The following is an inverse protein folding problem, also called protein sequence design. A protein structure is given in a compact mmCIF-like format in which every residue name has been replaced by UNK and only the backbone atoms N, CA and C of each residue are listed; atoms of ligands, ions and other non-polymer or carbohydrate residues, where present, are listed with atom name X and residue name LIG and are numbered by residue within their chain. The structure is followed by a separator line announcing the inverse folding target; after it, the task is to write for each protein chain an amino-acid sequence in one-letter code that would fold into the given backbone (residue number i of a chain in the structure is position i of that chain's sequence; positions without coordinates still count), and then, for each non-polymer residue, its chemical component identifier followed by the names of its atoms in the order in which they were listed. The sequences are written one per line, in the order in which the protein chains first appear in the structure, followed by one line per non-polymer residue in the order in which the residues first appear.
data_IF_047250851234
#
_entry.id   IF_047250851234
#
_cell.length_a   1.000
_cell.length_b   1.000
_cell.length_c   1.000
_cell.angle_alpha   90.00
_cell.angle_beta   90.00
_cell.angle_gamma   90.00
#
_symmetry.space_group_name_H-M   'P 1'
#
loop_
_entity.id
_entity.type
_entity.pdbx_description
1 polymer ?
#
# COMPACT_ATOMS: atom_id res chain seq x y z
N UNK A 1 -12.93 -32.95 17.32
CA UNK A 1 -12.86 -32.03 15.75
C UNK A 1 -13.91 -31.22 15.20
N UNK A 2 -14.45 -30.23 14.96
CA UNK A 2 -15.49 -29.53 14.55
C UNK A 2 -15.67 -29.97 12.82
N UNK A 3 -17.20 -29.37 12.45
CA UNK A 3 -17.25 -30.46 11.07
C UNK A 3 -16.57 -28.97 9.74
N UNK A 4 -15.22 -27.95 10.45
CA UNK A 4 -15.50 -27.00 9.29
C UNK A 4 -14.21 -26.51 9.82
N UNK A 5 -13.00 -27.10 10.04
CA UNK A 5 -11.84 -26.56 10.29
C UNK A 5 -11.15 -26.77 9.11
N UNK A 6 -11.45 -27.63 8.23
CA UNK A 6 -10.44 -27.69 6.96
C UNK A 6 -10.65 -26.24 5.67
N UNK A 7 -11.36 -25.03 5.74
CA UNK A 7 -11.37 -23.93 5.34
C UNK A 7 -11.51 -22.93 6.03
N UNK A 8 -10.54 -22.25 5.74
CA UNK A 8 -10.18 -20.59 6.19
C UNK A 8 -10.62 -19.80 5.17
N UNK A 9 -11.36 -18.49 5.89
CA UNK A 9 -10.93 -17.70 4.60
C UNK A 9 -10.67 -16.51 4.75
N UNK A 10 -10.38 -15.35 4.38
CA UNK A 10 -9.11 -14.26 5.20
C UNK A 10 -9.78 -12.84 3.98
N UNK A 11 -10.37 -11.95 4.28
CA UNK A 11 -10.56 -10.78 3.67
C UNK A 11 -9.61 -9.54 4.07
N UNK A 12 -9.12 -9.04 3.98
CA UNK A 12 -8.20 -7.49 4.30
C UNK A 12 -8.08 -6.79 3.12
N UNK A 13 -8.97 -5.02 4.23
CA UNK A 13 -9.47 -4.25 3.26
C UNK A 13 -8.44 -3.28 3.91
N UNK A 14 -7.17 -2.57 3.25
CA UNK A 14 -6.47 -1.42 4.12
C UNK A 14 -6.65 -0.18 3.06
N UNK A 15 -7.04 0.92 3.66
CA UNK A 15 -6.83 2.66 3.38
C UNK A 15 -5.96 2.89 3.92
N UNK A 16 -4.78 3.28 3.24
CA UNK A 16 -3.34 4.37 3.44
C UNK A 16 -3.67 5.44 2.83
N UNK A 17 -3.63 6.34 4.00
CA UNK A 17 -4.12 7.86 3.72
C UNK A 17 -2.98 8.41 3.39
N UNK A 18 -2.20 8.27 2.33
CA UNK A 18 -1.20 9.47 2.05
C UNK A 18 -1.37 10.71 1.47
N UNK A 19 -2.30 11.11 1.38
CA UNK A 19 -3.14 12.64 1.34
C UNK A 19 -3.21 12.97 3.04
N UNK A 20 -3.25 12.63 3.85
CA UNK A 20 -3.33 12.84 5.16
C UNK A 20 -1.27 13.72 5.40
N UNK A 21 -0.37 13.22 4.91
CA UNK A 21 1.04 13.05 5.46
C UNK A 21 1.66 13.25 4.37
N UNK A 22 1.62 13.50 3.21
CA UNK A 22 2.53 13.45 2.12
C UNK A 22 1.84 14.76 1.55
N UNK A 23 1.46 16.00 1.97
CA UNK A 23 0.68 17.03 1.24
C UNK A 23 1.92 17.69 1.17
N UNK A 24 2.89 18.03 2.23
CA UNK A 24 3.50 19.14 1.95
C UNK A 24 5.32 18.30 2.41
N UNK A 25 6.21 18.38 1.90
CA UNK A 25 7.49 18.18 2.38
C UNK A 25 8.31 19.41 2.91
N UNK A 26 8.32 19.20 4.03
CA UNK A 26 8.88 20.71 4.47
C UNK A 26 9.99 20.28 5.11
N UNK A 27 11.22 20.77 4.44
CA UNK A 27 12.89 21.37 5.16
C UNK A 27 13.20 22.10 5.75
N UNK A 28 13.94 22.35 6.66
CA UNK A 28 14.22 23.44 7.49
C UNK A 28 15.55 23.45 7.83
N UNK A 29 16.22 24.20 7.37
CA UNK A 29 18.02 24.11 7.23
C UNK A 29 17.82 25.68 8.15
N UNK A 30 18.61 25.48 9.38
CA UNK A 30 18.78 26.87 10.01
C UNK A 30 20.37 26.77 10.21
N UNK A 31 20.89 27.88 10.14
CA UNK A 31 21.93 27.91 10.57
C UNK A 31 22.61 29.15 11.44
N UNK A 32 23.91 29.66 11.63
CA UNK A 32 24.55 30.91 12.56
C UNK A 32 23.62 32.20 11.67
N UNK A 33 23.62 31.85 10.30
CA UNK A 33 24.01 33.17 9.33
C UNK A 33 22.40 33.12 8.58
N UNK A 34 21.57 32.43 8.92
CA UNK A 34 19.91 32.45 8.27
C UNK A 34 19.01 31.01 8.53
N UNK A 35 18.13 31.32 8.06
CA UNK A 35 17.09 30.29 8.11
C UNK A 35 16.57 30.04 6.39
N UNK A 36 16.82 28.75 5.97
CA UNK A 36 16.13 28.47 4.71
C UNK A 36 15.34 27.35 4.76
N UNK A 37 13.64 27.40 4.28
CA UNK A 37 12.72 26.61 4.71
C UNK A 37 11.73 26.27 3.01
N UNK A 38 12.81 25.13 2.86
CA UNK A 38 11.82 24.53 1.58
C UNK A 38 10.74 23.81 1.30
N UNK A 39 9.76 24.04 0.90
CA UNK A 39 8.76 23.42 0.45
C UNK A 39 7.87 22.64 -0.72
N UNK A 40 7.78 21.19 -0.92
CA UNK A 40 7.89 20.20 -1.69
C UNK A 40 6.29 19.46 -1.18
N UNK A 41 5.27 20.31 -2.27
CA UNK A 41 4.10 19.60 -2.47
C UNK A 41 4.41 18.30 -3.28
N UNK A 42 3.86 17.40 -2.40
CA UNK A 42 4.30 15.80 -3.22
C UNK A 42 2.71 15.33 -3.76
N UNK A 43 1.35 15.53 -3.38
CA UNK A 43 -0.16 15.58 -3.40
C UNK A 43 -0.33 13.73 -3.50
N UNK A 44 0.22 13.05 -2.72
CA UNK A 44 -0.31 11.90 -2.88
C UNK A 44 -1.22 11.15 -2.68
N UNK A 45 -2.30 10.86 -3.34
CA UNK A 45 -3.69 10.16 -3.25
C UNK A 45 -3.91 9.09 -2.43
N UNK A 46 -4.95 8.81 -1.91
CA UNK A 46 -5.25 7.63 -0.69
C UNK A 46 -5.09 6.08 -1.50
N UNK A 47 -4.38 5.77 -1.18
CA UNK A 47 -4.94 4.07 -1.51
C UNK A 47 -5.48 3.27 -0.86
N UNK A 48 -6.04 2.56 -1.71
CA UNK A 48 -6.81 1.08 -1.16
C UNK A 48 -6.23 0.21 -1.76
N UNK A 49 -6.26 -1.06 -0.73
CA UNK A 49 -5.84 -2.29 -0.81
C UNK A 49 -6.54 -3.41 0.00
N UNK A 50 -7.38 -4.26 -1.30
CA UNK A 50 -7.54 -4.84 -0.68
C UNK A 50 -7.13 -6.59 -1.30
N UNK A 51 -7.09 -7.28 0.07
CA UNK A 51 -6.83 -8.74 -0.16
C UNK A 51 -7.58 -9.99 0.15
N UNK A 52 -7.69 -10.88 -0.66
CA UNK A 52 -8.97 -11.82 -0.67
C UNK A 52 -7.72 -12.99 -0.63
N UNK A 53 -7.88 -14.20 0.62
CA UNK A 53 -7.11 -14.93 0.89
C UNK A 53 -8.29 -16.44 1.11
N UNK A 54 -7.23 -17.50 0.93
CA UNK A 54 -8.34 -19.00 1.74
C UNK A 54 -7.05 -19.79 1.81
N UNK A 55 -7.19 -20.68 2.93
CA UNK A 55 -6.76 -21.85 3.01
C UNK A 55 -7.67 -23.37 3.23
N UNK A 56 -6.92 -24.23 2.85
CA UNK A 56 -7.45 -25.65 2.72
C UNK A 56 -6.68 -26.67 3.24
N UNK A 57 -7.11 -27.28 3.97
CA UNK A 57 -6.39 -28.65 4.71
C UNK A 57 -6.63 -29.82 4.28
N UNK A 58 -5.76 -30.09 3.42
CA UNK A 58 -6.33 -31.55 2.63
C UNK A 58 -6.17 -32.64 3.30
N UNK A 59 -5.45 -32.39 4.10
CA UNK A 59 -4.97 -33.40 5.41
C UNK A 59 -4.27 -32.83 6.37
N UNK A 60 -4.04 -33.58 8.25
CA UNK A 60 -2.74 -32.99 8.87
C UNK A 60 -2.05 -32.42 8.36
N UNK A 61 -1.52 -32.99 7.96
CA UNK A 61 -0.04 -32.46 7.30
C UNK A 61 -0.01 -31.82 5.76
N UNK A 62 -1.25 -31.48 5.36
CA UNK A 62 -1.22 -30.37 4.11
C UNK A 62 -2.28 -29.52 3.87
N UNK A 63 -2.00 -28.26 4.19
CA UNK A 63 -2.82 -27.15 3.62
C UNK A 63 -2.22 -25.87 2.44
N UNK A 64 -3.15 -26.54 1.74
CA UNK A 64 -2.94 -25.46 0.36
C UNK A 64 -3.77 -23.77 0.47
N UNK A 65 -2.69 -22.53 0.21
CA UNK A 65 -3.07 -21.50 -0.29
C UNK A 65 -3.42 -20.78 -1.21
N UNK A 66 -4.29 -20.11 -1.40
CA UNK A 66 -4.46 -19.35 -2.70
C UNK A 66 -5.56 -18.05 -1.96
N UNK A 67 -4.46 -16.85 -2.98
CA UNK A 67 -5.00 -15.26 -2.51
C UNK A 67 -4.84 -14.49 -3.83
N UNK A 68 -5.44 -13.34 -3.61
CA UNK A 68 -5.88 -12.38 -4.43
C UNK A 68 -5.52 -10.77 -3.86
N UNK A 69 -4.23 -10.07 -4.21
CA UNK A 69 -4.17 -8.76 -3.84
C UNK A 69 -4.45 -7.85 -4.71
N UNK A 70 -5.30 -7.28 -4.79
CA UNK A 70 -5.55 -5.91 -5.46
C UNK A 70 -5.53 -4.35 -4.60
N UNK A 71 -4.29 -4.18 -5.10
CA UNK A 71 -4.08 -2.39 -4.83
C UNK A 71 -4.52 -1.34 -5.67
N UNK A 72 -4.82 -0.53 -5.55
CA UNK A 72 -5.14 0.61 -6.70
C UNK A 72 -4.02 1.54 -6.51
N UNK A 73 -3.61 1.96 -7.05
CA UNK A 73 -2.14 2.82 -7.57
C UNK A 73 -2.41 4.13 -6.76
N UNK A 74 -1.66 4.81 -5.64
CA UNK A 74 -1.71 5.50 -5.27
C UNK A 74 -0.70 6.88 -6.21
N UNK A 75 -0.34 6.46 -7.40
CA UNK A 75 0.20 7.58 -7.90
C UNK A 75 -0.41 8.58 -8.66
N UNK A 76 -0.79 9.48 -8.72
CA UNK A 76 -1.62 10.28 -10.09
C UNK A 76 -0.60 10.08 -11.31
N UNK A 77 -1.83 10.05 -11.83
CA UNK A 77 -1.64 9.80 -13.32
C UNK A 77 -1.10 10.78 -14.33
N UNK A 78 -1.02 12.03 -13.47
CA UNK A 78 -0.37 13.01 -14.10
C UNK A 78 1.36 13.43 -13.79
N UNK A 79 1.90 12.20 -13.40
CA UNK A 79 3.13 12.05 -12.44
C UNK A 79 4.14 10.94 -13.40
N UNK A 80 3.36 10.43 -14.38
CA UNK A 80 3.84 8.99 -14.89
C UNK A 80 5.09 9.47 -15.59
N UNK A 81 6.04 9.35 -15.13
CA UNK A 81 7.53 9.93 -15.86
C UNK A 81 8.14 8.63 -16.64
N UNK A 82 8.67 9.27 -18.09
CA UNK A 82 8.11 8.65 -19.36
C UNK A 82 9.71 7.54 -19.34
N UNK A 83 10.54 6.93 -18.05
CA UNK A 83 11.24 5.93 -17.79
C UNK A 83 11.31 4.94 -17.44
N UNK A 84 9.65 4.37 -17.71
CA UNK A 84 9.42 3.20 -17.21
C UNK A 84 8.79 2.27 -18.72
N UNK A 85 9.02 3.07 -19.75
CA UNK A 85 8.42 2.58 -21.32
C UNK A 85 10.04 3.01 -21.60
N UNK A 86 10.58 1.28 -21.71
CA UNK A 86 11.44 1.04 -22.49
C UNK A 86 11.19 -0.02 -23.35
N UNK A 87 11.10 -0.31 -24.44
CA UNK A 87 10.82 -2.27 -24.34
C UNK A 87 11.74 -2.85 -24.52
#
# INVERSE_FOLDING_TARGET
MTPNDQIQLALDVKRIRWSETMKNFEMTFSNATGRIDMMMPMEWEDQTVVSLGGAFAVNDAVTLRAGYNRGTNPIPSSTLNFLFLRP
#
